data_IF_726600015727
#
_entry.id   IF_726600015727
#
_cell.length_a   1.000
_cell.length_b   1.000
_cell.length_c   1.000
_cell.angle_alpha   90.00
_cell.angle_beta   90.00
_cell.angle_gamma   90.00
#
_symmetry.space_group_name_H-M   'P 1'
#
loop_
_entity.id
_entity.type
_entity.pdbx_description
1 polymer ?
#
# COMPACT_ATOMS: atom_id res chain seq x y z
N UNK A 1 38.94 -38.25 52.04
CA UNK A 1 37.60 -38.22 50.97
C UNK A 1 36.87 -36.97 50.39
N UNK A 2 37.48 -37.21 49.31
CA UNK A 2 36.90 -36.06 48.02
C UNK A 2 35.82 -36.63 47.53
N UNK A 3 34.75 -35.44 47.82
CA UNK A 3 33.05 -35.74 47.29
C UNK A 3 32.88 -34.61 46.34
N UNK A 4 32.82 -35.39 45.32
CA UNK A 4 32.56 -34.21 43.76
C UNK A 4 31.23 -34.14 43.33
N UNK A 5 31.02 -33.37 43.97
CA UNK A 5 29.31 -32.83 43.30
C UNK A 5 28.95 -32.53 41.89
N UNK A 6 28.59 -33.80 41.37
CA UNK A 6 28.52 -33.40 39.79
C UNK A 6 27.08 -32.57 39.48
N UNK A 7 26.88 -31.02 39.27
CA UNK A 7 26.36 -30.40 39.30
C UNK A 7 25.17 -30.41 37.85
N UNK A 8 24.04 -30.94 37.72
CA UNK A 8 23.86 -31.04 36.26
C UNK A 8 22.73 -29.85 35.90
N UNK A 9 23.50 -29.38 35.64
CA UNK A 9 23.31 -27.80 34.94
C UNK A 9 22.00 -28.24 33.81
N UNK A 10 20.77 -28.67 34.03
CA UNK A 10 19.79 -28.94 32.92
C UNK A 10 19.46 -27.03 32.48
N UNK A 11 20.52 -26.89 30.97
CA UNK A 11 19.86 -25.61 30.16
C UNK A 11 18.09 -26.35 29.74
N UNK A 12 17.31 -24.94 30.70
CA UNK A 12 16.22 -24.79 30.46
C UNK A 12 16.40 -24.18 29.00
N UNK A 13 16.11 -24.84 27.87
CA UNK A 13 16.02 -24.67 26.60
C UNK A 13 14.08 -23.38 26.64
N UNK A 14 14.88 -22.03 26.97
CA UNK A 14 12.96 -21.61 26.44
C UNK A 14 12.90 -21.68 25.13
N UNK A 15 11.96 -22.70 25.20
CA UNK A 15 11.04 -22.78 23.45
C UNK A 15 10.96 -21.23 23.05
N UNK A 16 12.09 -21.12 22.18
CA UNK A 16 11.53 -19.75 21.36
C UNK A 16 10.11 -20.29 20.29
N UNK A 17 9.07 -20.07 20.72
CA UNK A 17 8.04 -20.26 19.96
C UNK A 17 7.96 -19.21 18.56
N UNK A 18 8.58 -19.58 17.81
CA UNK A 18 8.56 -18.90 16.66
C UNK A 18 7.42 -18.55 16.19
N UNK A 19 7.31 -16.89 16.20
CA UNK A 19 6.06 -16.48 16.18
C UNK A 19 5.57 -16.68 14.43
N UNK A 20 4.18 -18.09 14.54
CA UNK A 20 3.79 -18.32 13.23
C UNK A 20 3.73 -16.74 12.51
N UNK A 21 3.61 -16.58 11.10
CA UNK A 21 3.58 -15.75 10.47
C UNK A 21 2.28 -15.88 10.54
N UNK A 22 1.11 -14.60 10.28
CA UNK A 22 -0.25 -14.48 10.12
C UNK A 22 -0.75 -13.43 8.57
N UNK A 23 0.44 -13.27 7.80
CA UNK A 23 -0.06 -12.79 6.67
C UNK A 23 -1.31 -13.72 5.87
N UNK A 24 -1.01 -14.62 5.91
CA UNK A 24 -2.40 -15.39 4.93
C UNK A 24 -3.70 -15.14 5.63
N UNK A 25 -3.05 -15.49 7.03
CA UNK A 25 -4.65 -15.06 8.04
C UNK A 25 -5.14 -13.40 8.05
N UNK A 26 -4.31 -12.57 7.34
CA UNK A 26 -4.64 -10.86 7.73
C UNK A 26 -5.19 -10.14 6.23
N UNK A 27 -5.28 -11.86 5.36
CA UNK A 27 -5.76 -10.64 4.23
C UNK A 27 -7.16 -10.01 4.19
N UNK A 28 -8.19 -10.87 5.07
CA UNK A 28 -9.67 -10.09 5.79
C UNK A 28 -9.27 -8.46 6.05
N UNK A 29 -8.03 -8.31 6.79
CA UNK A 29 -8.19 -7.41 7.22
C UNK A 29 -6.94 -6.78 6.22
N UNK A 30 -6.02 -6.88 5.24
CA UNK A 30 -5.76 -5.80 4.26
C UNK A 30 -6.66 -5.52 3.24
N UNK A 31 -7.63 -6.21 2.90
CA UNK A 31 -8.85 -5.77 2.30
C UNK A 31 -9.45 -4.84 3.05
N UNK A 32 -9.76 -4.47 4.26
CA UNK A 32 -10.50 -3.94 4.91
C UNK A 32 -9.50 -2.46 4.93
N UNK A 33 -8.12 -2.47 4.85
CA UNK A 33 -7.16 -1.40 4.61
C UNK A 33 -7.12 -1.13 3.15
N UNK A 34 -7.19 -1.54 2.32
CA UNK A 34 -7.22 -1.02 1.23
C UNK A 34 -8.50 -0.16 0.83
N UNK A 35 -9.55 -1.02 1.46
CA UNK A 35 -10.98 -0.25 1.00
C UNK A 35 -11.10 1.17 1.79
N UNK A 36 -10.57 0.72 3.18
CA UNK A 36 -11.07 2.07 3.93
C UNK A 36 -9.88 3.93 3.28
N UNK A 37 -8.66 2.98 3.10
CA UNK A 37 -7.70 3.88 1.95
C UNK A 37 -8.65 4.79 1.01
N UNK A 38 -9.04 3.66 -0.25
CA UNK A 38 -9.90 4.59 -1.44
C UNK A 38 -11.12 4.93 -0.47
N UNK A 39 -11.86 4.75 0.33
CA UNK A 39 -12.88 5.30 0.61
C UNK A 39 -12.47 6.78 1.25
N UNK A 40 -11.69 6.77 1.96
CA UNK A 40 -10.59 7.82 2.63
C UNK A 40 -10.21 9.02 1.41
N UNK A 41 -9.40 8.66 -0.26
CA UNK A 41 -9.13 9.05 -1.11
C UNK A 41 -10.12 9.85 -2.14
N UNK A 42 -11.18 8.51 -1.78
CA UNK A 42 -12.39 9.62 -2.59
C UNK A 42 -13.60 10.33 -1.98
N UNK A 43 -13.56 10.14 -0.65
CA UNK A 43 -14.85 10.98 0.00
C UNK A 43 -14.37 11.50 1.09
N UNK A 44 -13.42 10.85 1.82
CA UNK A 44 -12.89 11.36 3.24
C UNK A 44 -12.28 12.96 3.67
N UNK A 45 -12.71 13.07 4.76
CA UNK A 45 -13.03 14.76 5.08
C UNK A 45 -10.97 14.54 6.00
N UNK A 46 -11.05 15.60 5.83
CA UNK A 46 -9.56 16.10 6.87
C UNK A 46 -9.20 15.21 7.89
N UNK A 47 -9.95 14.81 8.57
CA UNK A 47 -9.91 13.70 10.17
C UNK A 47 -9.69 12.52 9.59
N UNK A 48 -10.56 11.98 8.50
CA UNK A 48 -10.90 10.94 8.13
C UNK A 48 -9.44 10.06 7.14
N UNK A 49 -8.72 11.35 6.79
CA UNK A 49 -7.44 11.32 5.95
C UNK A 49 -6.20 10.96 7.29
N UNK A 50 -6.03 11.71 8.25
CA UNK A 50 -5.50 11.75 9.01
C UNK A 50 -5.56 10.42 10.31
N UNK A 51 -6.71 10.39 10.62
CA UNK A 51 -6.84 8.98 11.31
C UNK A 51 -6.39 7.57 10.23
N UNK A 52 -6.61 7.59 9.03
CA UNK A 52 -5.94 6.41 8.09
C UNK A 52 -4.13 6.38 8.23
N UNK A 53 -3.85 8.06 8.29
CA UNK A 53 -2.14 7.68 8.12
C UNK A 53 -1.68 6.96 9.46
N UNK A 54 -2.32 8.33 10.33
CA UNK A 54 -2.04 7.33 11.75
C UNK A 54 -2.30 6.14 12.41
N UNK A 55 -3.24 5.82 11.56
CA UNK A 55 -3.85 3.80 12.25
C UNK A 55 -2.89 3.46 11.39
N UNK A 56 -3.14 3.62 10.11
CA UNK A 56 -2.35 2.26 8.97
C UNK A 56 -0.92 2.79 8.37
N UNK A 57 -0.71 3.97 7.76
CA UNK A 57 0.37 4.39 7.09
C UNK A 57 1.71 3.90 8.37
N UNK A 58 2.63 3.23 7.34
CA UNK A 58 3.72 2.63 7.95
C UNK A 58 4.72 3.57 7.91
N UNK A 59 5.15 4.68 7.64
CA UNK A 59 5.69 5.59 7.61
C UNK A 59 5.68 6.75 8.57
N UNK A 60 4.45 6.96 9.28
CA UNK A 60 4.03 7.61 10.20
C UNK A 60 4.35 7.23 11.67
N UNK A 61 4.94 6.06 12.05
CA UNK A 61 5.79 5.65 13.26
C UNK A 61 7.21 6.27 13.05
N UNK A 62 7.60 6.50 12.04
CA UNK A 62 9.30 7.35 11.49
C UNK A 62 9.18 8.43 11.75
N UNK A 63 7.95 9.63 11.93
CA UNK A 63 8.10 10.47 12.25
C UNK A 63 8.87 11.30 13.94
N UNK A 64 9.10 10.12 14.76
CA UNK A 64 9.66 10.17 15.79
C UNK A 64 10.84 10.07 15.28
N UNK A 65 11.96 9.98 14.29
CA UNK A 65 13.65 9.88 14.32
C UNK A 65 13.34 11.28 12.90
N UNK A 66 11.95 12.05 12.74
CA UNK A 66 12.10 13.33 11.99
C UNK A 66 11.68 14.12 12.81
N UNK A 67 11.75 15.10 13.94
CA UNK A 67 10.58 15.95 14.40
C UNK A 67 10.14 17.37 13.50
N UNK A 68 9.45 17.10 13.54
CA UNK A 68 8.48 18.24 13.02
C UNK A 68 8.16 17.90 11.42
N UNK A 69 8.24 16.88 10.75
CA UNK A 69 8.54 16.53 9.39
C UNK A 69 7.51 15.30 9.66
N UNK A 70 7.38 14.98 8.17
CA UNK A 70 5.99 13.67 8.14
C UNK A 70 6.63 13.34 6.37
N UNK A 71 6.50 12.01 6.33
CA UNK A 71 6.91 11.43 5.27
C UNK A 71 5.66 11.68 3.92
N UNK A 72 6.30 12.20 2.81
CA UNK A 72 5.06 12.56 1.91
C UNK A 72 5.56 11.26 1.30
N UNK A 73 4.77 10.41 0.48
CA UNK A 73 4.86 9.64 -0.88
C UNK A 73 3.96 10.60 -1.37
N UNK A 74 4.71 9.87 -2.69
CA UNK A 74 4.00 10.96 -4.48
C UNK A 74 2.98 10.46 -4.54
N UNK A 75 1.75 11.13 -4.95
CA UNK A 75 0.32 10.96 -5.23
C UNK A 75 0.23 11.57 -6.55
N UNK A 76 -0.16 10.56 -7.81
CA UNK A 76 -0.14 10.97 -8.59
C UNK A 76 -1.90 11.78 -8.89
N UNK A 77 -1.92 12.29 -8.48
CA UNK A 77 -3.38 13.30 -8.18
C UNK A 77 -3.46 14.76 -9.50
N UNK A 78 -4.32 14.77 -10.77
CA UNK A 78 -4.60 15.56 -11.65
C UNK A 78 -4.88 16.88 -10.91
N UNK A 79 -5.39 17.05 -9.73
CA UNK A 79 -4.56 18.40 -9.18
C UNK A 79 -3.62 18.91 -7.89
N UNK A 80 -3.05 17.79 -8.27
CA UNK A 80 -1.29 18.06 -7.47
C UNK A 80 -0.72 18.94 -7.97
N UNK A 81 0.65 19.70 -7.42
CA UNK A 81 1.22 20.80 -7.96
C UNK A 81 2.14 20.06 -7.95
N UNK A 82 2.80 20.60 -9.41
CA UNK A 82 4.45 19.97 -9.61
C UNK A 82 5.51 19.39 -8.45
N UNK A 83 5.33 20.29 -7.76
CA UNK A 83 6.37 20.55 -6.02
C UNK A 83 5.99 19.11 -5.09
N UNK A 84 5.20 18.61 -5.13
CA UNK A 84 4.28 18.02 -4.38
C UNK A 84 4.59 16.24 -5.35
N UNK A 85 5.31 15.81 -6.43
CA UNK A 85 5.62 14.89 -7.38
C UNK A 85 6.55 13.77 -6.66
N UNK A 86 7.42 14.18 -5.50
CA UNK A 86 8.58 13.88 -4.89
C UNK A 86 8.06 13.32 -3.42
N UNK A 87 8.90 12.01 -3.76
CA UNK A 87 8.89 11.38 -1.67
C UNK A 87 9.82 11.78 -0.64
N UNK A 88 9.04 12.59 0.18
CA UNK A 88 10.16 13.56 0.52
C UNK A 88 9.69 13.67 2.59
N UNK A 89 10.64 13.71 3.05
CA UNK A 89 10.35 14.56 4.66
C UNK A 89 9.82 16.18 4.68
N UNK A 90 8.70 16.50 4.06
CA UNK A 90 8.20 17.80 4.31
C UNK A 90 7.98 17.69 5.81
N UNK A 91 7.88 19.49 5.96
CA UNK A 91 7.40 19.78 7.51
C UNK A 91 5.81 19.49 7.53
N UNK A 92 5.81 19.09 9.17
CA UNK A 92 3.97 19.08 9.45
C UNK A 92 3.15 19.82 9.01
N UNK A 93 3.55 21.58 8.76
CA UNK A 93 2.66 22.55 8.26
C UNK A 93 2.50 22.34 6.84
N UNK A 94 3.40 21.84 5.56
CA UNK A 94 3.24 21.61 4.67
C UNK A 94 2.82 20.35 4.27
N UNK A 95 2.43 19.27 4.97
CA UNK A 95 1.94 18.08 4.95
C UNK A 95 0.22 18.41 4.99
N UNK A 96 -0.09 18.84 6.31
CA UNK A 96 -1.18 19.62 6.56
C UNK A 96 -1.89 20.32 5.26
N UNK A 97 -1.19 21.40 4.85
CA UNK A 97 -1.94 21.72 3.79
C UNK A 97 -2.08 21.01 2.43
N UNK A 98 -1.24 20.03 2.07
CA UNK A 98 -1.82 19.01 1.19
C UNK A 98 -2.58 18.47 1.23
N UNK A 99 -2.87 17.65 2.71
CA UNK A 99 -4.16 16.96 3.35
C UNK A 99 -5.49 17.85 3.26
N UNK A 100 -5.29 19.00 3.25
CA UNK A 100 -6.42 19.84 3.48
C UNK A 100 -6.76 20.46 1.90
N UNK A 101 -5.49 20.14 0.90
CA UNK A 101 -6.26 20.44 -0.75
C UNK A 101 -6.84 19.30 -1.28
N UNK A 102 -6.40 17.74 -0.36
CA UNK A 102 -6.39 16.74 -1.08
C UNK A 102 -8.12 16.82 -0.17
N UNK A 103 -8.56 17.02 0.98
CA UNK A 103 -9.84 16.53 1.12
C UNK A 103 -10.87 17.84 0.28
N UNK A 104 -10.45 18.72 -0.27
CA UNK A 104 -11.03 19.50 -0.92
C UNK A 104 -11.68 19.37 -2.34
N UNK A 105 -10.85 18.46 -2.39
CA UNK A 105 -10.81 17.31 -3.91
C UNK A 105 -11.63 16.15 -4.28
N UNK A 106 -11.58 15.59 -2.75
CA UNK A 106 -12.16 13.97 -2.76
C UNK A 106 -13.73 14.10 -3.06
N UNK A 107 -14.14 13.83 -4.08
CA UNK A 107 -15.01 14.57 -4.84
C UNK A 107 -16.85 13.51 -4.30
N UNK A 108 -17.61 14.58 -3.80
CA UNK A 108 -19.10 13.31 -2.82
C UNK A 108 -19.41 12.75 -4.24
N UNK A 109 -18.69 12.22 -5.05
CA UNK A 109 -18.81 10.91 -6.26
C UNK A 109 -18.70 9.46 -5.58
N UNK A 110 -19.67 8.88 -4.39
CA UNK A 110 -19.30 7.63 -3.68
C UNK A 110 -18.68 6.17 -4.55
N UNK A 111 -18.92 6.60 -6.24
CA UNK A 111 -18.51 5.13 -6.81
C UNK A 111 -17.00 5.76 -7.03
N UNK A 112 -16.00 5.13 -6.42
CA UNK A 112 -15.22 4.39 -6.40
C UNK A 112 -15.30 3.81 -8.21
N UNK A 113 -14.20 4.23 -9.13
CA UNK A 113 -14.58 3.34 -10.29
C UNK A 113 -13.83 2.22 -10.09
N UNK A 114 -12.73 2.09 -8.77
CA UNK A 114 -11.94 0.60 -8.87
C UNK A 114 -12.41 -0.17 -8.35
N UNK A 115 -12.31 -1.27 -8.71
CA UNK A 115 -12.19 -2.82 -8.03
C UNK A 115 -10.62 -3.01 -7.55
N UNK A 116 -10.65 -3.16 -6.05
CA UNK A 116 -9.23 -4.21 -5.73
C UNK A 116 -9.05 -5.43 -5.20
N UNK A 117 -7.89 -6.00 -6.06
CA UNK A 117 -7.90 -7.50 -6.10
C UNK A 117 -6.75 -7.61 -5.30
N UNK A 118 -6.79 -8.31 -3.44
CA UNK A 118 -5.08 -8.55 -3.15
C UNK A 118 -4.68 -10.31 -3.95
N UNK A 119 -3.72 -10.02 -4.49
CA UNK A 119 -3.40 -11.22 -5.02
C UNK A 119 -1.77 -12.40 -4.16
N UNK A 120 -1.79 -13.82 -4.44
CA UNK A 120 -1.42 -14.36 -2.96
C UNK A 120 0.10 -13.30 -3.07
N UNK A 121 0.50 -13.43 -1.89
CA UNK A 121 1.84 -12.51 -1.14
C UNK A 121 3.14 -13.08 -2.13
N UNK A 122 3.69 -12.24 -2.41
CA UNK A 122 5.09 -12.14 -3.23
C UNK A 122 6.35 -12.62 -1.91
N UNK A 123 6.27 -12.32 -0.62
CA UNK A 123 7.10 -12.51 0.55
C UNK A 123 6.16 -12.59 1.93
N UNK A 124 6.28 -13.54 2.60
CA UNK A 124 6.22 -13.40 4.16
C UNK A 124 7.48 -13.56 5.05
N UNK A 125 7.82 -12.88 5.55
CA UNK A 125 8.98 -13.39 6.59
C UNK A 125 8.97 -12.66 7.76
N UNK A 126 10.28 -12.80 8.55
CA UNK A 126 10.00 -12.11 10.19
C UNK A 126 11.55 -11.19 9.76
N UNK A 127 11.35 -9.77 10.01
CA UNK A 127 12.46 -8.98 10.49
C UNK A 127 12.35 -8.11 11.77
N UNK A 128 13.59 -7.47 11.94
CA UNK A 128 13.74 -6.27 12.89
C UNK A 128 12.54 -5.15 13.02
N UNK A 129 11.86 -5.00 11.63
CA UNK A 129 10.54 -4.23 11.90
C UNK A 129 9.62 -5.02 11.90
N UNK A 130 9.46 -6.37 12.45
CA UNK A 130 8.26 -6.87 12.80
C UNK A 130 7.71 -8.22 11.73
N UNK A 131 6.80 -8.86 11.27
CA UNK A 131 6.20 -9.58 10.52
C UNK A 131 6.29 -8.66 8.87
N UNK A 132 6.57 -8.95 7.89
CA UNK A 132 6.73 -8.39 6.63
C UNK A 132 5.58 -9.32 5.96
N UNK A 133 4.85 -9.02 4.88
CA UNK A 133 3.60 -9.34 3.96
C UNK A 133 3.83 -8.18 2.78
N UNK A 134 4.42 -8.94 1.69
CA UNK A 134 4.14 -8.51 0.81
C UNK A 134 3.44 -9.01 -0.69
N UNK A 135 2.14 -7.91 -0.60
CA UNK A 135 0.86 -8.17 -1.47
C UNK A 135 0.39 -7.57 -2.80
N UNK A 136 0.91 -7.59 -3.47
CA UNK A 136 0.27 -7.34 -4.98
C UNK A 136 -1.03 -7.23 -4.94
N UNK A 137 -1.39 -5.44 -5.17
CA UNK A 137 -2.91 -5.13 -4.96
C UNK A 137 -3.12 -5.14 -6.46
N UNK A 138 -4.22 -5.73 -7.06
CA UNK A 138 -4.64 -5.35 -8.86
C UNK A 138 -5.52 -4.35 -8.57
N UNK A 139 -5.69 -3.33 -9.36
CA UNK A 139 -7.00 -2.60 -9.00
C UNK A 139 -7.24 -1.95 -10.47
N UNK A 140 -9.09 -2.60 -11.18
CA UNK A 140 -9.54 -2.25 -12.01
C UNK A 140 -10.42 -1.35 -12.23
N UNK A 141 -10.47 -0.80 -13.23
CA UNK A 141 -11.63 0.23 -14.02
C UNK A 141 -12.86 -0.56 -14.36
N UNK A 142 -14.12 -0.15 -13.69
CA UNK A 142 -15.70 -1.00 -15.18
C UNK A 142 -15.80 0.25 -15.91
N UNK A 143 -15.54 0.19 -17.33
CA UNK A 143 -15.63 0.73 -18.09
C UNK A 143 -16.60 0.63 -19.70
N UNK A 144 -18.07 1.49 -19.43
CA UNK A 144 -18.93 1.20 -20.52
C UNK A 144 -18.10 1.63 -22.01
N UNK A 145 -18.39 0.16 -22.94
CA UNK A 145 -17.76 0.36 -23.99
C UNK A 145 -19.06 0.51 -25.42
N UNK A 146 -19.19 0.92 -26.37
CA UNK A 146 -19.96 0.35 -27.43
C UNK A 146 -20.16 -1.13 -27.85
N UNK A 147 -20.89 -1.55 -27.45
CA UNK A 147 -20.88 -3.06 -27.88
C UNK A 147 -21.19 -2.86 -29.41
N UNK A 148 -20.45 -3.95 -30.14
CA UNK A 148 -20.59 -3.75 -31.72
C UNK A 148 -22.05 -4.33 -32.14
N UNK A 149 -22.28 -3.74 -33.01
CA UNK A 149 -23.65 -4.27 -33.03
C UNK A 149 -23.52 -5.62 -34.48
N UNK A 150 -24.14 -7.11 -33.71
CA UNK A 150 -24.07 -7.85 -34.48
C UNK A 150 -24.86 -7.77 -35.86
N UNK A 151 -25.16 -8.44 -36.68
CA UNK A 151 -25.23 -8.27 -38.14
C UNK A 151 -27.17 -8.09 -37.91
N UNK A 152 -27.42 -7.71 -37.75
CA UNK A 152 -29.11 -7.31 -38.60
C UNK A 152 -29.82 -6.84 -36.81
N UNK A 153 -29.24 -6.53 -36.01
CA UNK A 153 -29.81 -5.29 -34.56
C UNK A 153 -29.61 -4.13 -34.92
N UNK A 154 -30.91 -3.63 -34.95
CA UNK A 154 -30.51 -1.59 -34.54
C UNK A 154 -31.12 -1.54 -32.88
N UNK A 155 -30.01 -1.87 -32.05
CA UNK A 155 -29.37 -1.32 -30.82
C UNK A 155 -28.75 -0.84 -30.61
N UNK A 156 -28.33 0.28 -29.82
CA UNK A 156 -27.02 1.28 -28.86
C UNK A 156 -27.02 0.36 -27.36
N UNK A 157 -26.34 -0.78 -27.93
CA UNK A 157 -26.65 -1.54 -26.35
C UNK A 157 -24.52 -1.57 -26.00
N UNK A 158 -24.82 -0.77 -24.66
CA UNK A 158 -23.31 -0.24 -24.36
C UNK A 158 -23.08 -1.96 -23.51
N UNK A 159 -21.87 -2.13 -23.48
CA UNK A 159 -21.65 -3.49 -22.39
C UNK A 159 -20.46 -2.80 -21.82
N UNK A 160 -19.84 -3.48 -20.35
CA UNK A 160 -19.26 -2.99 -18.84
C UNK A 160 -17.56 -4.61 -19.26
N UNK A 161 -17.04 -3.33 -19.69
CA UNK A 161 -15.64 -3.95 -19.60
C UNK A 161 -14.76 -3.78 -18.21
N UNK A 162 -13.91 -4.91 -17.71
CA UNK A 162 -13.32 -4.41 -17.01
C UNK A 162 -12.23 -4.61 -17.30
N UNK A 163 -11.49 -3.36 -17.34
CA UNK A 163 -9.83 -2.98 -17.32
C UNK A 163 -8.63 -2.97 -16.67
N UNK A 164 -7.58 -3.29 -16.87
CA UNK A 164 -6.96 -3.38 -15.45
C UNK A 164 -5.66 -2.15 -15.55
N UNK A 165 -6.11 -1.37 -13.84
CA UNK A 165 -5.56 0.07 -13.85
C UNK A 165 -4.40 0.12 -13.74
N UNK A 166 -4.19 -0.65 -12.43
CA UNK A 166 -2.59 -0.33 -11.67
C UNK A 166 -2.14 -2.23 -11.24
N UNK A 167 -1.11 -2.26 -11.08
CA UNK A 167 -0.96 -3.47 -10.41
C UNK A 167 0.44 -2.93 -9.45
N UNK A 168 0.18 -2.59 -8.15
CA UNK A 168 1.01 -1.87 -6.64
C UNK A 168 1.45 -2.80 -5.86
N UNK A 169 2.56 -3.24 -5.49
CA UNK A 169 2.56 -4.01 -4.11
C UNK A 169 3.15 -3.27 -3.14
N UNK A 170 1.90 -3.48 -1.72
CA UNK A 170 1.96 -3.37 -0.93
C UNK A 170 2.73 -3.49 0.52
N UNK A 171 3.20 -3.37 0.99
CA UNK A 171 4.13 -4.26 1.90
C UNK A 171 3.18 -3.35 3.02
N UNK A 172 2.80 -4.79 3.56
CA UNK A 172 1.94 -4.78 4.93
C UNK A 172 3.21 -4.93 6.40
N UNK A 173 3.35 -4.64 7.45
CA UNK A 173 4.35 -5.00 8.24
C UNK A 173 3.66 -4.93 9.81
N UNK A 174 3.23 -6.03 10.56
CA UNK A 174 2.71 -6.55 11.81
C UNK A 174 3.99 -6.00 12.94
N UNK A 175 3.75 -5.20 13.63
CA UNK A 175 4.18 -4.91 15.20
C UNK A 175 3.67 -6.33 15.88
N UNK A 176 5.22 -7.47 15.96
CA UNK A 176 4.76 -8.14 16.35
C UNK A 176 4.25 -8.19 18.36
N UNK A 177 4.37 -7.53 18.78
CA UNK A 177 4.47 -6.57 20.30
C UNK A 177 3.24 -6.23 20.28
N UNK A 178 2.37 -6.02 19.43
CA UNK A 178 0.85 -5.44 19.58
C UNK A 178 0.06 -6.07 18.61
N UNK A 179 0.24 -6.86 17.66
CA UNK A 179 -0.24 -7.28 16.45
C UNK A 179 -1.23 -6.49 15.72
N UNK A 180 -0.38 -4.97 15.71
CA UNK A 180 -0.87 -3.98 14.85
C UNK A 180 -0.35 -3.84 13.66
N UNK A 181 -0.89 -3.74 12.46
CA UNK A 181 -0.53 -4.32 11.00
C UNK A 181 -0.54 -2.60 10.25
N UNK A 182 0.11 -2.28 9.45
CA UNK A 182 0.37 -1.15 8.86
C UNK A 182 1.28 -1.26 7.56
N UNK A 183 0.70 -0.82 6.62
CA UNK A 183 0.95 -0.91 5.17
C UNK A 183 1.39 0.15 4.60
N UNK A 184 2.79 0.50 3.41
CA UNK A 184 2.83 1.34 2.65
C UNK A 184 2.54 0.44 1.54
N UNK A 185 2.21 1.84 0.42
CA UNK A 185 2.23 1.16 -1.07
C UNK A 185 4.05 1.44 -1.51
N UNK A 186 4.23 0.80 -2.09
CA UNK A 186 5.72 0.97 -2.91
C UNK A 186 4.93 1.97 -4.14
N UNK A 187 6.47 2.51 -4.05
CA UNK A 187 6.92 3.50 -5.09
C UNK A 187 8.35 3.69 -5.18
N UNK A 188 8.41 3.15 -6.37
CA UNK A 188 9.96 3.18 -7.27
C UNK A 188 10.92 4.36 -6.68
N UNK A 189 10.64 5.39 -6.82
CA UNK A 189 11.50 6.63 -6.75
C UNK A 189 11.49 7.01 -4.79
N UNK A 190 11.11 6.07 -3.84
CA UNK A 190 11.43 6.10 -2.56
C UNK A 190 13.04 6.28 -2.72
N UNK A 191 13.45 7.24 -2.02
CA UNK A 191 15.48 6.84 -1.93
C UNK A 191 15.95 5.65 -0.72
N UNK A 192 16.69 5.71 -1.15
CA UNK A 192 17.88 4.21 -0.75
C UNK A 192 17.68 4.46 0.97
N UNK A 193 18.36 5.83 1.39
CA UNK A 193 18.13 5.83 2.56
C UNK A 193 17.11 5.58 3.29
N UNK A 194 15.90 6.22 2.80
CA UNK A 194 14.60 6.67 3.42
C UNK A 194 13.77 4.64 3.28
N UNK A 195 14.43 4.52 2.38
CA UNK A 195 13.93 2.56 1.90
C UNK A 195 14.85 1.83 3.42
N UNK A 196 15.90 2.11 3.58
CA UNK A 196 16.55 1.45 4.41
C UNK A 196 15.85 1.76 6.00
N UNK A 197 15.60 2.98 6.02
CA UNK A 197 15.33 3.61 7.62
C UNK A 197 13.67 2.68 7.46
N UNK A 198 12.58 2.45 6.83
CA UNK A 198 11.91 1.51 6.96
C UNK A 198 12.42 0.20 6.78
N UNK A 199 13.00 -0.39 6.36
CA UNK A 199 12.73 -1.73 6.05
C UNK A 199 14.33 -2.15 5.96
N UNK A 200 15.48 -1.91 7.06
CA UNK A 200 16.33 -2.16 7.24
C UNK A 200 16.98 -3.52 6.71
N UNK A 201 16.26 -4.72 6.59
CA UNK A 201 16.78 -6.23 6.87
C UNK A 201 15.88 -6.35 5.48
N UNK A 202 15.36 -5.93 4.82
CA UNK A 202 14.81 -6.31 3.55
C UNK A 202 15.65 -6.30 2.23
N UNK A 203 15.58 -7.23 1.92
CA UNK A 203 16.58 -7.99 0.83
C UNK A 203 16.79 -7.22 -0.35
N UNK A 204 17.80 -6.73 -0.97
CA UNK A 204 17.46 -6.07 -2.28
C UNK A 204 16.98 -6.66 -3.18
N UNK A 205 16.92 -8.12 -3.21
CA UNK A 205 16.10 -8.87 -4.15
C UNK A 205 14.78 -8.99 -3.80
N UNK A 206 13.96 -8.96 -3.08
CA UNK A 206 12.33 -8.60 -2.87
C UNK A 206 12.24 -7.01 -3.22
N UNK A 207 13.26 -6.15 -2.53
CA UNK A 207 13.26 -4.84 -2.80
C UNK A 207 12.73 -4.28 -4.85
N UNK A 208 13.61 -5.27 -5.40
CA UNK A 208 14.11 -4.85 -7.03
C UNK A 208 12.58 -5.94 -8.10
N UNK A 209 11.98 -6.44 -7.05
CA UNK A 209 11.18 -7.39 -7.42
C UNK A 209 9.49 -6.44 -7.37
N UNK A 210 9.52 -5.49 -6.43
CA UNK A 210 8.62 -4.24 -6.48
C UNK A 210 7.89 -3.17 -7.82
N UNK A 211 6.71 -3.88 -7.69
CA UNK A 211 5.82 -3.07 -8.74
C UNK A 211 5.26 -1.85 -7.74
N UNK A 212 5.12 -0.64 -8.62
CA UNK A 212 4.79 0.54 -8.53
C UNK A 212 3.49 0.97 -9.48
N UNK A 213 3.01 0.59 -9.99
CA UNK A 213 1.92 0.70 -10.64
C UNK A 213 2.18 1.16 -12.02
N UNK A 214 3.43 2.12 -12.15
CA UNK A 214 3.39 2.92 -13.33
C UNK A 214 3.64 2.37 -14.72
N UNK A 215 4.03 1.07 -15.03
CA UNK A 215 4.09 0.67 -16.53
C UNK A 215 2.84 0.64 -17.23
N UNK A 216 1.86 0.09 -16.09
CA UNK A 216 0.76 -0.01 -16.77
C UNK A 216 -0.64 0.51 -17.13
N UNK A 217 -0.43 1.55 -16.12
CA UNK A 217 -1.66 2.29 -16.54
C UNK A 217 -1.34 3.53 -17.41
N UNK A 218 -0.37 3.87 -17.87
CA UNK A 218 0.05 4.82 -19.11
C UNK A 218 -0.05 3.85 -20.66
N UNK A 219 -0.26 2.34 -20.48
CA UNK A 219 -0.46 1.66 -21.69
C UNK A 219 -2.28 1.88 -22.11
N UNK A 220 -2.85 1.56 -20.84
CA UNK A 220 -4.10 1.45 -21.04
C UNK A 220 -5.22 3.02 -21.12
N UNK A 221 -4.59 4.06 -21.11
CA UNK A 221 -4.86 5.35 -21.06
C UNK A 221 -4.75 5.59 -22.79
N UNK A 222 -3.25 5.03 -23.63
CA UNK A 222 -2.68 5.68 -24.52
C UNK A 222 -3.90 4.56 -25.63
N UNK A 223 -3.90 3.12 -25.05
CA UNK A 223 -4.67 2.42 -26.12
C UNK A 223 -6.58 2.89 -26.14
N UNK A 224 -6.73 3.67 -25.19
CA UNK A 224 -8.39 4.27 -25.20
C UNK A 224 -8.29 5.89 -26.12
N UNK A 225 -7.47 6.17 -26.67
CA UNK A 225 -7.29 7.44 -26.84
C UNK A 225 -7.20 6.50 -28.21
N UNK A 226 -6.63 5.93 -28.91
CA UNK A 226 -6.32 5.27 -30.58
C UNK A 226 -7.38 4.21 -30.78
N UNK A 227 -8.47 3.93 -29.72
CA UNK A 227 -9.80 3.40 -30.36
C UNK A 227 -10.87 4.38 -30.26
N UNK A 228 -10.56 5.26 -30.16
CA UNK A 228 -12.26 6.58 -30.36
C UNK A 228 -11.39 7.70 -31.73
N UNK A 229 -10.22 7.18 -32.36
CA UNK A 229 -10.16 8.20 -33.66
C UNK A 229 -10.14 7.28 -35.21
#
# INVERSE_FOLDING_TARGET
MKKILVGLVSCLATFANAATLDCENSYPLFEEIIQEKTDVENVGGVDDIYNYIQHYDYTYIFNKNHPDKQFWVDKHLSFAKPSWSNNEWISKSEFNKRIKVIAKHNVKDPSNPYIHELLPPKANLLTQSGEICVVPVQAYLEVEVDAEPDEGENQNTSETVVVEAMLIDHIFVRDIKNNKWRVLAFNRYIADNDFNEFFPDLSDHIKNELNDGIEEAEEAMVEQIEIQE
#
